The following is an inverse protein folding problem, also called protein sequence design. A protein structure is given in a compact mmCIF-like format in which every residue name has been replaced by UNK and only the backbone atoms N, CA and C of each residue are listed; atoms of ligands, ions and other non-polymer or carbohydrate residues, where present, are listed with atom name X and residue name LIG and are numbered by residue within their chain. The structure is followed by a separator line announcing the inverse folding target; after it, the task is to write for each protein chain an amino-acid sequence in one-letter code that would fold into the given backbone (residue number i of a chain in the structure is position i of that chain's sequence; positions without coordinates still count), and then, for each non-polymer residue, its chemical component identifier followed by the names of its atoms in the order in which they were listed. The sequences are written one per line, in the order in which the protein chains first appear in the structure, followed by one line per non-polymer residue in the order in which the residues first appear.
data_IF_562095390803
#
_entry.id   IF_562095390803
#
_cell.length_a   1.000
_cell.length_b   1.000
_cell.length_c   1.000
_cell.angle_alpha   90.00
_cell.angle_beta   90.00
_cell.angle_gamma   90.00
#
_symmetry.space_group_name_H-M   'P 1'
#
loop_
_entity.id
_entity.type
_entity.pdbx_description
1 polymer ?
#
# COMPACT_ATOMS: atom_id res chain seq x y z
N UNK A 1 -15.35 24.53 -17.17
CA UNK A 1 -16.15 23.17 -17.97
C UNK A 1 -14.27 23.27 -18.90
N UNK A 2 -13.83 21.93 -18.19
CA UNK A 2 -13.73 20.70 -17.68
C UNK A 2 -12.59 20.91 -16.62
N UNK A 3 -12.38 21.16 -15.92
CA UNK A 3 -11.10 20.76 -14.87
C UNK A 3 -10.71 19.21 -15.46
N UNK A 4 -9.02 19.36 -16.10
CA UNK A 4 -8.24 18.29 -17.01
C UNK A 4 -7.92 17.31 -15.66
N UNK A 5 -8.96 16.11 -16.06
CA UNK A 5 -8.55 14.87 -15.02
C UNK A 5 -7.57 14.76 -14.90
N UNK A 6 -6.86 15.48 -14.08
CA UNK A 6 -5.77 14.64 -13.77
C UNK A 6 -5.40 13.24 -13.67
N UNK A 7 -5.24 12.00 -14.44
CA UNK A 7 -4.83 10.59 -14.65
C UNK A 7 -3.68 10.65 -13.54
N UNK A 8 -3.91 10.88 -12.70
CA UNK A 8 -3.06 10.10 -10.99
C UNK A 8 -2.71 8.66 -11.48
N UNK A 9 -1.54 8.51 -12.01
CA UNK A 9 -1.44 6.95 -12.56
C UNK A 9 -1.73 6.26 -11.03
N UNK A 10 -2.41 5.09 -10.66
CA UNK A 10 -2.89 4.74 -10.07
C UNK A 10 -1.74 3.97 -9.95
N UNK A 11 -0.79 3.99 -9.15
CA UNK A 11 0.35 2.94 -9.27
C UNK A 11 -0.01 2.16 -8.03
N UNK A 12 -1.20 0.86 -8.32
CA UNK A 12 -1.59 -0.47 -7.59
C UNK A 12 -0.39 -1.10 -7.27
N UNK A 13 -0.44 -1.00 -5.53
CA UNK A 13 0.50 -2.11 -5.05
C UNK A 13 0.03 -3.08 -5.00
N UNK A 14 0.73 -4.46 -5.80
CA UNK A 14 0.23 -5.27 -5.93
C UNK A 14 0.39 -6.15 -4.26
N UNK A 15 -1.01 -6.72 -4.05
CA UNK A 15 -1.03 -7.32 -2.60
C UNK A 15 -1.13 -8.44 -2.68
N UNK A 16 -0.29 -9.16 -3.20
CA UNK A 16 0.23 -10.72 -3.17
C UNK A 16 0.50 -10.59 -2.07
N UNK A 17 -0.37 -11.61 -0.41
CA UNK A 17 0.07 -12.07 0.77
C UNK A 17 1.03 -13.48 -0.24
N UNK A 18 2.51 -13.44 1.10
CA UNK A 18 2.81 -14.76 1.27
C UNK A 18 2.42 -15.94 1.97
N UNK A 19 1.48 -16.70 1.73
CA UNK A 19 0.78 -17.61 2.63
C UNK A 19 2.08 -18.35 3.28
N UNK A 20 2.98 -18.64 3.09
CA UNK A 20 3.87 -18.84 3.71
C UNK A 20 4.11 -18.19 5.22
N UNK A 21 4.28 -17.16 4.98
CA UNK A 21 4.54 -16.07 6.18
C UNK A 21 3.32 -15.69 7.24
N UNK A 22 3.73 -15.41 7.94
CA UNK A 22 2.82 -14.81 9.49
C UNK A 22 1.87 -13.28 8.85
N UNK A 23 0.80 -13.45 8.77
CA UNK A 23 -0.10 -11.83 8.84
C UNK A 23 0.26 -10.51 8.92
N UNK A 24 0.96 -10.28 10.20
CA UNK A 24 1.89 -9.39 10.30
C UNK A 24 3.47 -9.31 9.61
N UNK A 25 4.25 -10.25 9.42
CA UNK A 25 4.72 -10.16 7.74
C UNK A 25 4.31 -9.26 6.93
N UNK A 26 3.17 -10.68 6.16
CA UNK A 26 3.00 -9.67 4.93
C UNK A 26 2.71 -8.43 5.26
N UNK A 27 1.74 -7.80 6.32
CA UNK A 27 1.45 -6.32 5.86
C UNK A 27 2.83 -5.57 6.69
N UNK A 28 4.02 -6.46 6.97
CA UNK A 28 5.18 -4.96 7.19
C UNK A 28 5.16 -5.15 5.95
N UNK A 29 5.79 -6.16 4.97
CA UNK A 29 6.72 -5.90 3.55
C UNK A 29 5.11 -5.11 2.54
N UNK A 30 4.07 -5.27 2.66
CA UNK A 30 2.99 -4.38 1.92
C UNK A 30 3.28 -2.84 2.84
N UNK A 31 3.53 -2.48 3.96
CA UNK A 31 4.01 -1.03 4.35
C UNK A 31 5.20 -0.38 3.53
N UNK A 32 6.00 -1.79 3.80
CA UNK A 32 7.33 -1.21 3.28
C UNK A 32 6.95 -0.56 1.55
N UNK A 33 6.57 -1.67 0.89
CA UNK A 33 6.19 -1.42 -0.30
C UNK A 33 5.20 0.24 -0.46
N UNK A 34 4.26 0.58 0.46
CA UNK A 34 3.69 1.81 0.68
C UNK A 34 4.16 2.74 1.03
N UNK A 35 5.45 2.70 1.71
CA UNK A 35 6.56 3.45 2.20
C UNK A 35 7.54 4.08 0.96
N UNK A 36 8.01 3.16 0.01
CA UNK A 36 8.79 3.17 -0.86
C UNK A 36 7.79 3.85 -2.28
N UNK A 37 6.80 3.62 -2.04
CA UNK A 37 5.95 3.84 -3.68
C UNK A 37 5.46 5.60 -3.50
N UNK A 38 4.88 5.42 -2.16
CA UNK A 38 3.96 7.15 -1.79
C UNK A 38 4.36 8.11 -0.60
N UNK A 39 5.87 7.03 0.21
CA UNK A 39 6.39 7.95 1.26
C UNK A 39 5.55 7.68 2.23
N UNK A 40 4.60 7.06 2.38
CA UNK A 40 4.01 7.32 3.64
C UNK A 40 2.77 6.03 3.62
N UNK A 41 2.46 5.34 4.72
CA UNK A 41 1.76 4.38 5.16
C UNK A 41 0.72 4.32 5.51
N UNK A 42 -0.35 3.83 4.22
CA UNK A 42 -1.84 4.04 5.12
C UNK A 42 -2.69 3.72 6.23
N UNK A 43 -3.23 4.35 6.43
CA UNK A 43 -3.87 4.30 7.91
C UNK A 43 -4.75 2.99 8.03
N UNK A 44 -5.47 2.20 7.11
CA UNK A 44 -6.21 1.01 7.37
C UNK A 44 -4.88 -0.04 7.59
N UNK A 45 -3.42 0.23 7.02
CA UNK A 45 -2.35 -0.68 7.04
C UNK A 45 -1.76 -0.42 8.53
N UNK A 46 -1.74 0.57 8.94
CA UNK A 46 -1.08 1.14 10.05
C UNK A 46 -2.07 0.44 11.28
N UNK A 47 -3.20 0.32 11.54
CA UNK A 47 -3.84 -0.51 12.39
C UNK A 47 -3.65 -1.61 12.17
N UNK A 48 -3.00 -1.99 11.05
CA UNK A 48 -2.51 -3.97 11.14
C UNK A 48 -1.25 -4.27 11.26
N UNK A 49 -0.62 -2.83 11.82
CA UNK A 49 0.74 -3.55 11.98
C UNK A 49 1.21 -3.53 13.64
N UNK A 50 -0.21 -2.96 14.50
CA UNK A 50 -0.08 -2.68 15.60
C UNK A 50 -0.20 -4.08 16.63
#
# INVERSE_FOLDING_TARGET
MEEDGQVIGLDIIDNKPDYSKSIEENNKALAEKYLEKYGEVPEWLKKKLK
#
